data_IF_712769770215
#
_entry.id   IF_712769770215
#
_cell.length_a   1.000
_cell.length_b   1.000
_cell.length_c   1.000
_cell.angle_alpha   90.00
_cell.angle_beta   90.00
_cell.angle_gamma   90.00
#
_symmetry.space_group_name_H-M   'P 1'
#
loop_
_entity.id
_entity.type
_entity.pdbx_description
1 polymer ?
#
# COMPACT_ATOMS: atom_id res chain seq x y z
N UNK A 1 62.01 13.79 31.89
CA UNK A 1 60.52 13.93 31.70
C UNK A 1 60.16 14.81 32.78
N UNK A 2 59.78 15.74 32.93
CA UNK A 2 58.96 16.77 33.91
C UNK A 2 57.36 16.18 33.97
N UNK A 3 56.92 15.42 35.35
CA UNK A 3 56.19 15.15 35.27
C UNK A 3 54.71 16.37 34.84
N UNK A 4 54.69 17.12 34.80
CA UNK A 4 53.95 18.24 34.13
C UNK A 4 54.01 17.91 32.38
N UNK A 5 54.79 17.70 31.93
CA UNK A 5 54.62 17.31 30.23
C UNK A 5 53.79 15.79 30.26
N UNK A 6 53.77 14.98 30.96
CA UNK A 6 53.24 14.16 30.96
C UNK A 6 51.42 14.03 31.54
N UNK A 7 51.21 14.75 32.04
CA UNK A 7 49.65 15.28 33.07
C UNK A 7 49.50 16.21 31.64
N UNK A 8 50.21 16.96 30.56
CA UNK A 8 49.64 17.96 29.89
C UNK A 8 49.12 16.95 28.12
N UNK A 9 50.18 15.45 28.38
CA UNK A 9 50.04 14.85 27.04
C UNK A 9 48.57 14.11 27.27
N UNK A 10 48.51 13.70 29.11
CA UNK A 10 47.16 13.13 28.90
C UNK A 10 46.05 13.53 28.42
N UNK A 11 45.89 15.20 29.58
CA UNK A 11 44.61 15.72 29.19
C UNK A 11 44.02 16.13 27.76
N UNK A 12 45.42 16.42 26.86
CA UNK A 12 44.89 17.03 25.12
C UNK A 12 44.26 15.40 25.13
N UNK A 13 44.79 13.85 24.93
CA UNK A 13 44.66 12.60 24.70
C UNK A 13 42.85 12.68 24.69
N UNK A 14 42.57 13.05 26.39
CA UNK A 14 41.11 12.92 26.90
C UNK A 14 40.40 13.37 25.88
N UNK A 15 40.97 15.01 26.04
CA UNK A 15 40.01 15.63 25.09
C UNK A 15 39.92 15.51 23.86
N UNK A 16 40.58 14.51 22.57
CA UNK A 16 40.33 14.09 21.65
C UNK A 16 39.46 13.19 21.75
N UNK A 17 39.81 11.85 22.35
CA UNK A 17 39.09 11.20 22.62
C UNK A 17 37.62 11.21 23.23
N UNK A 18 37.10 12.23 23.53
CA UNK A 18 36.04 12.42 24.19
C UNK A 18 35.65 13.69 22.93
N UNK A 19 35.96 14.62 21.90
CA UNK A 19 35.59 15.08 20.81
C UNK A 19 35.50 13.75 19.97
N UNK A 20 36.07 12.52 19.75
CA UNK A 20 35.64 11.86 19.01
C UNK A 20 34.38 10.66 19.43
N UNK A 21 34.34 10.47 20.54
CA UNK A 21 33.01 10.01 21.29
C UNK A 21 31.62 11.08 21.10
N UNK A 22 32.02 12.22 20.97
CA UNK A 22 31.16 12.87 20.96
C UNK A 22 30.66 13.21 19.65
N UNK A 23 31.74 13.35 17.99
CA UNK A 23 31.15 13.49 17.07
C UNK A 23 30.58 11.63 16.55
N UNK A 24 31.05 10.76 17.11
CA UNK A 24 30.33 9.52 16.66
C UNK A 24 28.98 9.68 17.07
N UNK A 25 28.40 10.04 18.48
CA UNK A 25 27.29 10.18 19.17
C UNK A 25 26.57 10.83 17.98
N UNK A 26 26.65 12.12 17.77
CA UNK A 26 25.96 12.96 16.55
C UNK A 26 25.90 12.07 15.18
N UNK A 27 26.83 11.33 14.40
CA UNK A 27 26.82 11.00 13.06
C UNK A 27 25.71 10.36 12.89
N UNK A 28 25.13 9.21 13.39
CA UNK A 28 24.16 8.43 13.20
C UNK A 28 23.07 8.61 13.72
N UNK A 29 22.05 8.98 13.42
CA UNK A 29 20.93 8.76 13.38
C UNK A 29 20.34 9.53 11.83
N UNK A 30 20.98 8.06 10.95
CA UNK A 30 20.04 8.23 9.47
C UNK A 30 18.96 8.70 9.90
N UNK A 31 18.14 9.16 9.76
CA UNK A 31 16.53 9.62 9.18
C UNK A 31 16.20 8.90 8.08
N UNK A 32 14.95 7.97 8.18
CA UNK A 32 15.12 7.00 6.96
C UNK A 32 14.45 7.99 6.20
N UNK A 33 15.23 7.59 4.70
CA UNK A 33 14.33 8.51 4.04
C UNK A 33 12.46 8.14 3.84
N UNK A 34 11.59 9.50 3.53
CA UNK A 34 10.59 8.99 3.42
C UNK A 34 9.77 7.83 2.70
N UNK A 35 9.58 6.75 3.22
CA UNK A 35 9.11 5.60 2.34
C UNK A 35 7.89 6.19 1.46
N UNK A 36 7.88 5.98 -0.12
CA UNK A 36 6.92 6.44 -0.60
C UNK A 36 5.65 5.93 -0.29
N UNK A 37 4.41 6.82 -0.19
CA UNK A 37 3.46 6.56 -0.09
C UNK A 37 2.89 5.47 -1.04
N UNK A 38 1.87 4.62 -0.75
CA UNK A 38 0.79 3.81 -1.60
C UNK A 38 0.13 4.25 -2.74
N UNK A 39 -0.03 6.06 -2.44
CA UNK A 39 -0.21 6.61 -3.78
C UNK A 39 1.00 6.88 -4.63
N UNK A 40 1.81 7.44 -4.44
CA UNK A 40 3.03 7.93 -5.21
C UNK A 40 3.41 6.70 -5.73
N UNK A 41 3.67 5.57 -5.21
CA UNK A 41 4.20 4.60 -5.83
C UNK A 41 3.00 3.73 -6.77
N UNK A 42 1.83 3.95 -6.85
CA UNK A 42 1.06 3.43 -7.54
C UNK A 42 0.75 4.79 -8.86
N UNK A 43 0.72 5.82 -8.63
CA UNK A 43 0.66 6.51 -9.39
C UNK A 43 2.01 7.05 -10.42
N UNK A 44 3.21 6.82 -9.66
CA UNK A 44 4.51 6.27 -10.10
C UNK A 44 4.57 4.78 -11.32
N UNK A 45 3.70 3.64 -10.99
CA UNK A 45 3.51 2.93 -11.58
C UNK A 45 2.80 3.13 -12.80
N UNK A 46 1.76 3.80 -12.69
CA UNK A 46 0.61 3.60 -14.15
C UNK A 46 0.55 5.14 -14.38
N UNK A 47 1.80 6.16 -14.17
CA UNK A 47 1.94 7.07 -14.91
C UNK A 47 0.68 8.11 -15.06
N UNK A 48 -0.32 8.13 -13.76
CA UNK A 48 -1.16 8.89 -13.74
C UNK A 48 -1.67 9.67 -12.33
N UNK A 49 -2.48 10.65 -12.28
CA UNK A 49 -2.38 11.48 -11.01
C UNK A 49 -4.37 11.18 -10.67
N UNK A 50 -4.34 10.56 -9.06
CA UNK A 50 -5.49 10.00 -8.82
C UNK A 50 -6.57 11.36 -8.26
N UNK A 51 -7.61 12.11 -9.05
CA UNK A 51 -8.81 12.88 -8.76
C UNK A 51 -8.42 12.86 -7.52
N UNK A 52 -9.08 13.94 -7.10
CA UNK A 52 -9.08 14.38 -5.35
C UNK A 52 -10.73 14.66 -4.68
N UNK A 53 -11.45 14.50 -6.13
CA UNK A 53 -12.92 14.02 -6.18
C UNK A 53 -13.56 12.86 -6.33
N UNK A 54 -13.15 12.07 -5.28
CA UNK A 54 -13.13 10.68 -5.69
C UNK A 54 -13.35 9.93 -4.03
N UNK A 55 -14.00 9.01 -3.86
CA UNK A 55 -13.75 8.68 -2.66
C UNK A 55 -12.28 7.51 -2.33
N UNK A 56 -11.31 7.41 -1.98
CA UNK A 56 -10.58 6.19 -1.69
C UNK A 56 -10.17 5.12 -0.94
N UNK A 57 -9.43 4.02 -1.33
CA UNK A 57 -8.98 3.31 -0.21
C UNK A 57 -7.93 2.49 -0.86
N UNK A 58 -7.03 2.78 0.42
CA UNK A 58 -5.71 2.26 0.55
C UNK A 58 -5.29 0.75 0.44
N UNK A 59 -5.25 -0.37 -0.35
CA UNK A 59 -5.09 -1.60 -0.36
C UNK A 59 -3.99 -2.39 -0.29
N UNK A 60 -3.75 -2.75 1.46
CA UNK A 60 -2.54 -3.36 1.73
C UNK A 60 -2.50 -5.24 1.32
N UNK A 61 -1.30 -5.44 1.39
CA UNK A 61 -1.25 -7.31 1.53
C UNK A 61 -1.61 -7.53 2.81
N UNK A 62 -2.38 -8.64 2.55
CA UNK A 62 -2.96 -9.97 3.91
C UNK A 62 -2.41 -11.00 2.70
N UNK A 63 -2.07 -11.39 2.26
CA UNK A 63 -1.26 -12.76 2.11
C UNK A 63 0.43 -13.65 3.07
N UNK A 64 0.59 -12.17 3.03
CA UNK A 64 2.17 -12.12 3.59
C UNK A 64 2.89 -11.36 2.30
N UNK A 65 2.96 -10.99 1.46
CA UNK A 65 3.72 -10.45 0.51
C UNK A 65 3.74 -9.09 -0.01
N UNK A 66 4.43 -8.47 -0.77
CA UNK A 66 4.25 -7.12 -0.72
C UNK A 66 3.48 -6.13 -1.68
N UNK A 67 2.65 -6.81 -1.59
CA UNK A 67 1.57 -6.45 -3.21
C UNK A 67 0.84 -4.63 -2.55
N UNK A 68 0.40 -3.68 -2.90
CA UNK A 68 -0.54 -2.98 -2.83
C UNK A 68 -1.48 -2.62 -4.28
N UNK A 69 -2.05 -1.41 -3.78
CA UNK A 69 -2.83 -1.19 -4.47
C UNK A 69 -4.05 -0.08 -3.83
N UNK A 70 -4.13 0.85 -5.12
CA UNK A 70 -5.36 1.95 -4.45
C UNK A 70 -6.56 1.08 -4.93
N UNK A 71 -7.80 1.62 -4.96
CA UNK A 71 -8.90 1.25 -5.23
C UNK A 71 -9.90 2.82 -5.15
N UNK A 72 -10.68 3.54 -6.26
CA UNK A 72 -11.26 4.52 -6.26
C UNK A 72 -12.59 4.38 -6.63
N UNK A 73 -13.70 5.25 -6.01
CA UNK A 73 -15.59 5.05 -6.46
C UNK A 73 -15.56 6.73 -6.60
N UNK A 74 -17.05 6.62 -7.32
CA UNK A 74 -17.37 7.56 -7.32
C UNK A 74 -18.97 7.45 -7.65
N UNK A 75 -20.12 7.95 -7.28
CA UNK A 75 -21.36 7.75 -7.23
C UNK A 75 -21.81 8.98 -8.09
N UNK A 76 -22.29 9.36 -9.35
CA UNK A 76 -22.67 10.78 -10.07
C UNK A 76 -23.42 10.63 -11.17
N UNK A 77 -24.64 11.67 -10.80
CA UNK A 77 -25.52 11.34 -12.48
C UNK A 77 -25.80 10.00 -12.76
N UNK A 78 -26.25 8.94 -11.70
CA UNK A 78 -26.80 7.72 -11.57
C UNK A 78 -25.41 6.26 -11.97
N UNK A 79 -24.28 7.21 -12.28
CA UNK A 79 -23.70 5.49 -12.10
C UNK A 79 -22.44 6.18 -11.59
N UNK A 80 -22.24 4.75 -10.99
CA UNK A 80 -21.12 4.26 -9.86
C UNK A 80 -19.68 3.94 -10.83
N UNK A 81 -19.12 4.55 -10.67
CA UNK A 81 -17.68 4.03 -11.30
C UNK A 81 -17.04 3.59 -10.04
N UNK A 82 -16.07 2.74 -10.30
CA UNK A 82 -14.98 2.01 -9.16
C UNK A 82 -13.84 1.60 -10.12
N UNK A 83 -12.51 2.28 -9.73
CA UNK A 83 -11.25 1.22 -10.44
C UNK A 83 -10.06 0.81 -9.20
N UNK A 84 -9.60 0.10 -9.84
CA UNK A 84 -8.55 -0.03 -8.51
C UNK A 84 -7.28 -0.36 -9.52
N UNK A 85 -5.98 -0.38 -8.73
CA UNK A 85 -4.94 -0.41 -9.59
C UNK A 85 -3.82 -0.87 -8.31
N UNK A 86 -3.56 -1.74 -8.98
CA UNK A 86 -2.95 -2.88 -8.07
C UNK A 86 -1.18 -3.04 -8.51
N UNK A 87 -0.12 -2.95 -8.03
CA UNK A 87 1.09 -3.88 -7.91
C UNK A 87 1.45 -5.07 -7.24
N UNK A 88 0.92 -5.91 -7.94
CA UNK A 88 1.20 -7.49 -7.68
C UNK A 88 1.82 -8.08 -8.71
N UNK A 89 2.51 -9.12 -7.85
CA UNK A 89 3.52 -9.80 -8.99
C UNK A 89 2.74 -10.45 -9.96
N UNK A 90 3.28 -11.33 -10.52
CA UNK A 90 2.30 -11.92 -11.67
C UNK A 90 2.08 -13.34 -11.17
N UNK A 91 0.38 -13.54 -11.29
CA UNK A 91 -0.29 -15.00 -10.98
C UNK A 91 0.36 -16.34 -11.78
N UNK A 92 0.47 -17.32 -10.43
CA UNK A 92 1.15 -18.35 -11.16
C UNK A 92 0.02 -18.94 -12.61
N UNK A 93 0.49 -19.43 -13.13
CA UNK A 93 0.38 -19.97 -14.79
C UNK A 93 -1.69 -20.59 -14.49
N UNK A 94 -2.82 -20.07 -14.97
CA UNK A 94 -3.96 -20.77 -14.54
C UNK A 94 -4.60 -19.68 -13.20
N UNK A 95 -3.92 -18.72 -12.54
CA UNK A 95 -4.56 -18.28 -12.14
C UNK A 95 -4.69 -16.64 -12.68
N UNK A 96 -5.06 -15.67 -11.88
CA UNK A 96 -5.85 -13.86 -12.08
C UNK A 96 -6.24 -13.28 -11.10
N UNK A 97 -6.15 -12.00 -11.16
CA UNK A 97 -6.60 -11.50 -9.97
C UNK A 97 -7.96 -11.02 -10.28
N UNK A 98 -8.81 -10.60 -8.88
CA UNK A 98 -10.08 -10.58 -9.20
C UNK A 98 -10.16 -9.38 -7.90
N UNK A 99 -11.39 -8.41 -8.95
CA UNK A 99 -11.75 -7.27 -7.71
C UNK A 99 -12.90 -7.62 -6.84
N UNK A 100 -13.40 -7.30 -5.69
CA UNK A 100 -14.44 -7.35 -4.89
C UNK A 100 -14.98 -6.39 -4.48
N UNK A 101 -16.17 -5.51 -4.23
CA UNK A 101 -16.70 -4.76 -3.10
C UNK A 101 -17.91 -5.54 -2.20
N UNK A 102 -17.03 -5.02 -0.81
CA UNK A 102 -17.65 -5.50 0.29
C UNK A 102 -18.44 -5.15 1.17
N UNK A 103 -19.70 -5.37 1.71
CA UNK A 103 -20.23 -4.59 2.29
C UNK A 103 -20.59 -5.22 4.03
N UNK A 104 -20.62 -4.98 5.22
CA UNK A 104 -20.67 -5.27 6.35
C UNK A 104 -19.02 -5.94 6.81
N UNK A 105 -19.34 -6.70 8.13
CA UNK A 105 -18.38 -7.48 8.16
C UNK A 105 -18.98 -9.16 8.25
N UNK A 106 -18.00 -10.29 8.49
CA UNK A 106 -18.35 -11.26 8.08
C UNK A 106 -18.66 -11.60 9.17
N UNK A 107 -20.31 -12.69 9.03
CA UNK A 107 -21.01 -12.72 10.23
C UNK A 107 -21.96 -11.85 10.21
N UNK A 108 -22.26 -10.40 9.79
CA UNK A 108 -23.29 -9.64 10.13
C UNK A 108 -24.21 -9.84 9.24
N UNK A 109 -26.22 -9.94 9.70
CA UNK A 109 -26.71 -10.02 8.64
C UNK A 109 -26.55 -9.09 7.05
N UNK A 110 -25.95 -8.24 7.01
CA UNK A 110 -26.15 -7.39 5.73
C UNK A 110 -24.61 -7.90 5.32
N UNK A 111 -23.69 -8.20 5.77
CA UNK A 111 -22.74 -8.96 4.90
C UNK A 111 -22.80 -9.47 3.25
N UNK A 112 -21.85 -9.16 2.87
CA UNK A 112 -22.23 -9.16 1.04
C UNK A 112 -20.91 -9.05 0.60
N UNK A 113 -20.24 -9.79 -0.46
CA UNK A 113 -19.46 -9.79 -1.43
C UNK A 113 -20.20 -9.18 -3.04
N UNK A 114 -19.23 -8.59 -3.49
CA UNK A 114 -19.86 -8.28 -5.05
C UNK A 114 -18.66 -8.27 -5.97
N UNK A 115 -18.37 -9.36 -6.78
CA UNK A 115 -16.93 -8.86 -7.81
C UNK A 115 -17.60 -7.56 -8.66
N UNK A 116 -16.37 -7.40 -9.43
CA UNK A 116 -16.21 -5.92 -9.75
C UNK A 116 -15.58 -6.58 -11.35
N UNK A 117 -15.00 -7.60 -11.04
CA UNK A 117 -14.51 -8.21 -12.80
C UNK A 117 -13.25 -8.43 -12.34
N UNK A 118 -12.46 -9.31 -13.35
CA UNK A 118 -11.12 -9.69 -13.44
C UNK A 118 -10.22 -8.64 -13.62
N UNK A 119 -9.83 -8.40 -12.76
CA UNK A 119 -8.09 -7.48 -13.21
C UNK A 119 -6.99 -7.68 -14.80
N UNK A 120 -6.54 -6.90 -15.41
CA UNK A 120 -6.07 -6.58 -16.71
C UNK A 120 -4.19 -6.13 -16.10
N UNK A 121 -3.68 -6.94 -16.96
CA UNK A 121 -2.32 -6.31 -16.95
C UNK A 121 -2.64 -4.77 -17.26
N UNK A 122 -1.53 -3.96 -16.45
CA UNK A 122 -1.62 -2.55 -17.49
C UNK A 122 -0.37 -1.63 -16.69
N UNK A 123 0.32 -1.20 -17.53
CA UNK A 123 1.44 -0.47 -17.64
C UNK A 123 2.15 -1.27 -16.07
N UNK A 124 2.18 -2.32 -16.44
CA UNK A 124 3.44 -2.80 -15.51
C UNK A 124 2.67 -3.22 -13.64
N UNK A 125 1.49 -2.86 -14.12
CA UNK A 125 0.32 -3.21 -12.85
C UNK A 125 -0.35 -4.16 -13.26
N UNK A 126 -1.81 -4.01 -11.76
CA UNK A 126 -3.00 -4.67 -12.46
C UNK A 126 -4.00 -3.40 -12.48
N UNK A 127 -5.13 -3.48 -13.21
CA UNK A 127 -5.93 -2.34 -13.41
C UNK A 127 -7.29 -3.20 -13.66
N UNK A 128 -8.46 -2.46 -12.75
CA UNK A 128 -9.91 -3.23 -12.70
C UNK A 128 -10.71 -1.97 -13.24
N UNK A 129 -11.64 -2.08 -13.97
CA UNK A 129 -12.81 -0.81 -14.15
C UNK A 129 -14.16 -1.33 -13.96
N UNK A 130 -14.62 -0.83 -13.31
CA UNK A 130 -16.60 -1.24 -13.04
C UNK A 130 -17.21 -0.11 -13.03
N UNK A 131 -18.30 -0.07 -13.70
CA UNK A 131 -19.34 0.95 -14.15
C UNK A 131 -20.62 0.26 -14.09
N UNK A 132 -21.67 0.72 -13.10
CA UNK A 132 -23.03 0.43 -12.96
C UNK A 132 -23.56 1.24 -12.64
N UNK A 133 -25.16 1.02 -13.48
CA UNK A 133 -26.28 1.95 -12.72
C UNK A 133 -26.58 2.28 -10.99
N UNK A 134 -25.98 1.03 -10.32
CA UNK A 134 -26.71 0.23 -9.16
C UNK A 134 -25.79 1.32 -8.63
N UNK A 135 -25.85 2.20 -7.33
CA UNK A 135 -25.24 2.89 -6.23
C UNK A 135 -24.73 1.42 -5.09
N UNK A 136 -23.20 1.46 -5.26
CA UNK A 136 -22.85 0.47 -3.86
C UNK A 136 -21.76 1.47 -3.29
N UNK A 137 -21.97 2.94 -3.45
CA UNK A 137 -21.44 3.43 -1.96
C UNK A 137 -21.71 2.77 -0.72
N UNK A 138 -22.66 2.30 -0.72
CA UNK A 138 -22.56 1.20 0.82
C UNK A 138 -21.73 0.08 1.11
N UNK A 139 -21.11 -0.22 0.38
CA UNK A 139 -19.91 -1.27 0.20
C UNK A 139 -18.82 -0.35 0.63
N UNK A 140 -18.01 -0.38 1.68
CA UNK A 140 -17.19 0.36 2.21
C UNK A 140 -15.57 -0.84 1.97
N UNK A 141 -16.05 -1.95 1.89
CA UNK A 141 -14.71 -2.43 1.74
C UNK A 141 -14.10 -2.77 0.09
N UNK A 142 -13.08 -3.11 -0.09
CA UNK A 142 -12.22 -3.29 -1.51
C UNK A 142 -11.50 -5.19 -0.80
N UNK A 143 -11.59 -5.88 -1.42
CA UNK A 143 -10.97 -7.06 -1.70
C UNK A 143 -10.04 -7.21 -3.15
N UNK A 144 -8.82 -7.76 -3.53
CA UNK A 144 -8.66 -8.10 -4.21
C UNK A 144 -8.11 -9.61 -4.40
N UNK A 145 -8.48 -10.81 -4.73
CA UNK A 145 -8.21 -12.40 -4.76
C UNK A 145 -7.70 -12.81 -5.62
N UNK A 146 -6.70 -13.85 -5.17
CA UNK A 146 -5.92 -14.85 -6.64
C UNK A 146 -6.97 -16.16 -6.96
N UNK A 147 -7.57 -15.91 -7.68
CA UNK A 147 -8.45 -16.84 -8.26
C UNK A 147 -7.78 -17.81 -9.38
N UNK A 148 -8.55 -19.19 -9.29
CA UNK A 148 -8.81 -20.11 -10.34
C UNK A 148 -9.63 -20.04 -10.99
N UNK A 149 -11.02 -20.02 -10.56
CA UNK A 149 -12.18 -20.54 -11.61
C UNK A 149 -12.73 -19.24 -10.96
N UNK A 150 -13.68 -18.49 -11.90
CA UNK A 150 -14.58 -17.70 -12.67
C UNK A 150 -16.00 -17.81 -11.80
N UNK A 151 -16.04 -18.38 -10.64
CA UNK A 151 -17.67 -19.16 -10.31
C UNK A 151 -18.32 -17.63 -9.12
N UNK A 152 -17.69 -16.35 -8.86
CA UNK A 152 -18.52 -15.67 -8.58
C UNK A 152 -18.25 -16.07 -6.50
N UNK A 153 -17.08 -16.93 -6.10
CA UNK A 153 -16.91 -16.98 -4.64
C UNK A 153 -15.29 -16.01 -4.34
N UNK A 154 -15.13 -15.31 -4.27
CA UNK A 154 -13.76 -15.14 -3.50
C UNK A 154 -12.65 -16.52 -2.91
N UNK A 155 -11.72 -16.12 -3.50
CA UNK A 155 -10.80 -17.42 -2.73
C UNK A 155 -9.78 -17.35 -2.50
N UNK A 156 -8.22 -16.90 -2.80
CA UNK A 156 -7.11 -15.97 -1.83
C UNK A 156 -7.41 -14.66 -2.09
N UNK A 157 -7.48 -14.07 -0.38
CA UNK A 157 -7.58 -12.69 -0.52
C UNK A 157 -5.94 -12.41 -0.67
N UNK A 158 -5.75 -11.41 -0.80
CA UNK A 158 -4.35 -10.96 -1.61
C UNK A 158 -4.18 -9.08 -1.00
N UNK A 159 -5.10 -8.14 -1.14
CA UNK A 159 -5.33 -7.07 -1.17
C UNK A 159 -6.27 -6.44 0.15
N UNK A 160 -6.42 -5.77 0.95
CA UNK A 160 -7.57 -5.59 1.53
C UNK A 160 -7.49 -4.09 1.75
N UNK A 161 -8.17 -3.15 1.61
CA UNK A 161 -8.72 -1.83 1.79
C UNK A 161 -10.09 -1.74 2.49
N UNK A 162 -10.77 -0.33 2.83
CA UNK A 162 -11.75 0.04 3.21
C UNK A 162 -11.53 1.75 2.91
N UNK A 163 -13.15 2.45 1.84
CA UNK A 163 -13.19 3.48 1.64
C UNK A 163 -13.08 4.41 2.79
N UNK A 164 -12.45 5.54 2.79
CA UNK A 164 -12.60 6.85 3.88
C UNK A 164 -13.23 8.20 3.55
#
# INVERSE_FOLDING_TARGET
MRTRDIVIGLIILAVIAGAIVWIRRTRTQEEPLPTPSIEEKIEKTFNLEIPDDVERADLRDVSGGTGSGIATRKYQGGTFTHAVLADLPDPAAGYFYEGWLVRGKEGEANFAFISTGRMRVAKGGYLLEFNSSTDYSPYSGVVVTLERVDDRKPETHILEGSFQ
#
